data_IF_550683244455
#
_entry.id   IF_550683244455
#
_cell.length_a   1.000
_cell.length_b   1.000
_cell.length_c   1.000
_cell.angle_alpha   90.00
_cell.angle_beta   90.00
_cell.angle_gamma   90.00
#
_symmetry.space_group_name_H-M   'P 1'
#
loop_
_entity.id
_entity.type
_entity.pdbx_description
1 polymer ?
#
# COMPACT_ATOMS: atom_id res chain seq x y z
N UNK A 1 22.49 20.53 2.86
CA UNK A 1 21.27 20.32 2.94
C UNK A 1 20.18 18.77 3.05
N UNK A 2 20.05 18.50 3.84
CA UNK A 2 18.95 17.16 3.29
C UNK A 2 18.58 16.87 2.53
N UNK A 3 18.47 16.26 1.40
CA UNK A 3 16.76 16.23 0.31
C UNK A 3 15.93 15.07 1.37
N UNK A 4 14.60 15.55 1.13
CA UNK A 4 13.73 15.03 1.48
C UNK A 4 13.02 13.85 -0.43
N UNK A 5 12.58 12.62 0.21
CA UNK A 5 11.81 12.25 -0.71
C UNK A 5 10.37 12.29 -0.16
N UNK A 6 9.53 12.59 -0.33
CA UNK A 6 7.87 12.68 0.09
C UNK A 6 7.31 11.40 -0.80
N UNK A 7 6.57 10.31 0.25
CA UNK A 7 5.90 9.15 -0.74
C UNK A 7 4.56 9.04 -0.30
N UNK A 8 3.40 9.40 -1.08
CA UNK A 8 2.35 9.27 -0.96
C UNK A 8 2.01 7.91 -1.64
N UNK A 9 1.14 7.44 -0.77
CA UNK A 9 0.86 6.19 -0.92
C UNK A 9 -0.27 5.75 -0.59
N UNK A 10 -1.20 4.55 -1.22
CA UNK A 10 -2.54 3.91 -0.86
C UNK A 10 -2.29 2.32 -1.08
N UNK A 11 -2.25 1.22 -0.25
CA UNK A 11 -2.47 -0.01 -0.11
C UNK A 11 -3.60 -0.34 -1.63
N UNK A 12 -4.34 -0.02 -1.74
CA UNK A 12 -4.99 -0.88 -2.91
C UNK A 12 -3.90 0.01 -3.95
N UNK A 13 -2.96 0.72 -4.36
CA UNK A 13 -2.14 0.60 -5.70
C UNK A 13 -1.24 -0.50 -5.43
N UNK A 14 -0.89 -1.20 -6.21
CA UNK A 14 0.23 -1.80 -6.82
C UNK A 14 1.33 -1.12 -7.40
N UNK A 15 1.25 0.17 -7.48
CA UNK A 15 2.11 0.57 -8.22
C UNK A 15 2.98 1.41 -6.88
N UNK A 16 2.40 1.87 -6.23
CA UNK A 16 3.13 2.32 -4.84
C UNK A 16 3.45 0.84 -3.96
N UNK A 17 2.95 0.10 -3.96
CA UNK A 17 3.73 -1.19 -3.36
C UNK A 17 4.96 -1.66 -3.83
N UNK A 18 5.16 -1.11 -5.24
CA UNK A 18 6.55 -1.16 -6.39
C UNK A 18 7.52 -0.46 -5.57
N UNK A 19 7.10 0.94 -5.62
CA UNK A 19 7.68 2.09 -5.20
C UNK A 19 8.45 1.97 -3.64
N UNK A 20 6.89 1.68 -3.05
CA UNK A 20 7.78 1.17 -1.76
C UNK A 20 8.89 0.16 -1.38
N UNK A 21 8.41 -0.48 -2.22
CA UNK A 21 10.12 -2.43 -2.28
C UNK A 21 11.23 -1.18 -2.59
N UNK A 22 10.84 -0.19 -3.29
CA UNK A 22 12.64 0.48 -3.95
C UNK A 22 12.82 1.93 -3.11
N UNK A 23 11.92 2.70 -2.89
CA UNK A 23 12.44 4.13 -2.34
C UNK A 23 13.13 3.79 -0.72
N UNK A 24 12.89 3.12 0.02
CA UNK A 24 14.00 2.81 1.18
C UNK A 24 15.15 2.28 0.94
N UNK A 25 15.29 1.48 0.01
CA UNK A 25 16.59 1.49 -0.58
C UNK A 25 17.33 2.54 -1.52
N UNK A 26 16.79 3.13 -1.92
CA UNK A 26 17.29 4.34 -2.54
C UNK A 26 17.20 5.38 -1.78
N UNK A 27 16.57 5.51 -0.93
CA UNK A 27 16.42 6.90 0.09
C UNK A 27 18.28 6.39 1.17
N UNK A 28 18.55 5.08 1.58
CA UNK A 28 19.39 4.60 1.89
C UNK A 28 20.77 5.05 1.70
N UNK A 29 21.01 4.28 0.07
CA UNK A 29 21.95 4.96 -0.62
C UNK A 29 21.92 5.94 -1.41
N UNK A 30 20.94 6.86 -1.12
CA UNK A 30 21.49 8.40 -1.23
C UNK A 30 21.60 9.49 -0.42
N UNK A 31 21.52 8.18 0.83
CA UNK A 31 21.54 9.16 2.67
C UNK A 31 20.51 10.37 2.43
N UNK A 32 19.42 9.73 2.00
CA UNK A 32 17.94 11.29 2.03
C UNK A 32 16.92 10.58 2.80
N UNK A 33 16.00 10.84 3.54
CA UNK A 33 15.14 11.22 4.26
C UNK A 33 14.25 10.71 3.31
N UNK A 34 13.10 9.44 3.37
CA UNK A 34 11.80 8.99 3.48
C UNK A 34 10.61 9.70 3.89
N UNK A 35 10.04 10.23 3.76
CA UNK A 35 8.86 10.67 4.11
C UNK A 35 7.51 9.85 4.01
N UNK A 36 6.87 9.73 4.38
CA UNK A 36 5.43 8.78 4.51
C UNK A 36 4.21 9.86 4.26
N UNK A 37 3.20 9.57 3.25
CA UNK A 37 2.51 10.62 3.79
C UNK A 37 1.40 9.13 3.02
N UNK A 38 -0.07 8.47 4.20
CA UNK A 38 -0.80 7.80 4.04
C UNK A 38 -1.40 8.95 3.05
N UNK A 39 -2.74 8.33 2.11
CA UNK A 39 -3.61 9.17 1.63
C UNK A 39 -4.95 7.96 0.63
N UNK A 40 -6.05 8.16 0.63
CA UNK A 40 -6.94 7.10 0.15
C UNK A 40 -6.87 8.25 -1.30
N UNK A 41 -6.66 7.31 -1.80
CA UNK A 41 -6.72 7.40 -3.67
C UNK A 41 -7.55 7.66 -3.78
N UNK A 42 -9.16 6.74 -3.77
CA UNK A 42 -10.22 6.85 -4.21
C UNK A 42 -10.67 8.15 -3.69
N UNK A 43 -10.22 8.76 -2.82
CA UNK A 43 -10.76 9.77 -2.41
C UNK A 43 -10.42 11.16 -2.95
N UNK A 44 -9.19 11.24 -3.78
CA UNK A 44 -8.40 11.78 -4.54
C UNK A 44 -9.02 11.88 -5.65
N UNK A 45 -9.31 10.84 -6.28
CA UNK A 45 -10.24 10.55 -7.89
C UNK A 45 -11.49 10.91 -7.90
N UNK A 46 -12.15 11.10 -6.45
CA UNK A 46 -13.67 11.69 -6.29
C UNK A 46 -13.59 13.16 -6.55
N UNK A 47 -12.46 13.99 -5.58
CA UNK A 47 -12.52 15.12 -5.51
C UNK A 47 -11.73 15.85 -6.73
N UNK A 48 -11.37 15.05 -7.42
CA UNK A 48 -10.14 15.76 -8.95
C UNK A 48 -11.19 15.07 -9.85
N UNK A 49 -12.11 14.35 -10.01
CA UNK A 49 -13.09 14.23 -11.16
C UNK A 49 -11.81 13.26 -11.70
N UNK A 50 -10.95 12.81 -11.59
CA UNK A 50 -9.53 11.53 -12.12
C UNK A 50 -10.55 10.21 -11.85
N UNK A 51 -10.22 9.14 -12.71
CA UNK A 51 -10.71 8.20 -13.08
C UNK A 51 -9.00 7.08 -12.59
N UNK A 52 -9.30 5.68 -11.81
CA UNK A 52 -8.21 4.88 -11.99
C UNK A 52 -8.08 4.13 -13.28
N UNK A 53 -6.35 4.07 -14.00
CA UNK A 53 -6.00 3.41 -15.39
C UNK A 53 -7.14 2.03 -15.68
N UNK A 54 -7.30 1.52 -14.83
CA UNK A 54 -8.24 0.08 -14.98
C UNK A 54 -10.00 0.62 -15.70
N UNK A 55 -10.02 2.05 -15.47
CA UNK A 55 -11.18 2.30 -16.27
C UNK A 55 -11.66 2.34 -17.51
N UNK A 56 -10.26 2.63 -18.00
CA UNK A 56 -9.95 2.37 -19.44
C UNK A 56 -9.39 0.82 -20.05
N UNK A 57 -10.15 -0.16 -20.69
CA UNK A 57 -9.74 -1.49 -20.70
C UNK A 57 -8.63 -1.69 -20.83
N UNK A 58 -8.27 -1.12 -22.36
CA UNK A 58 -6.28 -1.02 -22.99
C UNK A 58 -5.81 -0.80 -21.76
N UNK A 59 -5.60 0.37 -21.33
CA UNK A 59 -4.66 0.88 -19.87
C UNK A 59 -4.90 0.02 -18.66
N UNK A 60 -5.96 -0.71 -18.51
CA UNK A 60 -6.00 -1.74 -17.19
C UNK A 60 -5.16 -3.03 -17.84
N UNK A 61 -5.76 -3.51 -18.85
CA UNK A 61 -4.58 -4.40 -19.80
C UNK A 61 -2.83 -4.13 -20.08
N UNK A 62 -2.68 -3.11 -20.46
CA UNK A 62 -1.67 -2.76 -19.74
C UNK A 62 -0.73 -2.88 -18.84
N UNK A 63 -1.38 -1.69 -17.61
CA UNK A 63 -0.62 -2.10 -16.56
C UNK A 63 -0.56 -3.23 -16.22
N UNK A 64 -1.57 -4.30 -16.31
CA UNK A 64 -1.21 -5.76 -15.46
C UNK A 64 -0.15 -6.17 -15.83
N UNK A 65 0.57 -6.38 -17.48
CA UNK A 65 1.95 -6.74 -17.68
C UNK A 65 3.10 -5.66 -17.39
N UNK A 66 2.82 -4.60 -17.26
CA UNK A 66 3.58 -3.80 -16.95
C UNK A 66 3.86 -3.80 -14.99
N UNK A 67 3.02 -4.27 -14.75
CA UNK A 67 3.61 -4.19 -12.63
C UNK A 67 4.24 -5.73 -12.95
N UNK A 68 4.07 -6.43 -13.30
CA UNK A 68 4.75 -7.92 -13.74
C UNK A 68 6.09 -7.79 -13.95
N UNK A 69 6.35 -6.90 -14.87
CA UNK A 69 7.75 -6.52 -15.80
C UNK A 69 9.16 -5.75 -14.63
N UNK A 70 8.03 -4.58 -13.80
CA UNK A 70 8.84 -3.87 -13.00
C UNK A 70 9.06 -4.88 -11.73
N UNK A 71 8.24 -5.66 -11.19
CA UNK A 71 8.51 -6.67 -10.37
C UNK A 71 9.34 -7.65 -10.35
N UNK A 72 9.52 -8.11 -11.75
CA UNK A 72 10.71 -8.96 -12.22
C UNK A 72 11.67 -8.28 -12.22
N UNK A 73 12.05 -7.23 -12.28
CA UNK A 73 13.03 -6.43 -12.33
C UNK A 73 13.68 -5.75 -10.87
N UNK A 74 12.82 -5.65 -10.49
CA UNK A 74 12.97 -5.30 -8.91
C UNK A 74 13.59 -6.64 -8.07
N UNK A 75 13.28 -7.58 -8.86
CA UNK A 75 13.20 -8.82 -7.82
C UNK A 75 12.22 -8.97 -6.66
N UNK A 76 10.97 -8.41 -6.56
CA UNK A 76 10.24 -8.55 -5.55
C UNK A 76 9.19 -9.33 -6.47
N UNK A 77 8.27 -9.89 -5.09
CA UNK A 77 7.41 -10.90 -5.33
C UNK A 77 6.25 -9.87 -5.58
N UNK A 78 5.31 -10.57 -6.20
CA UNK A 78 3.89 -9.54 -7.14
C UNK A 78 3.05 -10.88 -7.50
N UNK A 79 1.77 -10.76 -6.56
CA UNK A 79 0.65 -11.26 -7.08
C UNK A 79 -0.72 -10.22 -7.11
N UNK A 80 -1.39 -9.87 -8.48
CA UNK A 80 -2.58 -9.60 -8.91
C UNK A 80 -3.53 -10.06 -7.36
N UNK A 81 -4.51 -9.26 -6.64
CA UNK A 81 -5.36 -9.58 -5.89
C UNK A 81 -6.34 -9.73 -6.37
N UNK A 82 -6.82 -10.91 -6.40
CA UNK A 82 -8.49 -11.50 -6.74
C UNK A 82 -9.62 -10.68 -6.40
N UNK A 83 -9.40 -10.40 -4.98
CA UNK A 83 -10.43 -9.39 -4.35
C UNK A 83 -10.51 -7.78 -4.64
N UNK A 84 -9.47 -7.24 -5.23
CA UNK A 84 -9.29 -6.03 -6.06
C UNK A 84 -10.78 -5.52 -6.82
N UNK A 85 -11.06 -4.36 -6.56
CA UNK A 85 -11.20 -2.98 -5.37
C UNK A 85 -11.43 -3.18 -3.96
N UNK A 86 -10.36 -3.04 -3.46
CA UNK A 86 -10.30 -3.54 -1.68
C UNK A 86 -10.92 -1.46 -1.02
N UNK A 87 -11.76 -2.17 -0.64
CA UNK A 87 -11.78 -0.17 0.26
C UNK A 87 -10.70 -0.25 1.43
N UNK A 88 -10.21 0.58 1.25
CA UNK A 88 -8.83 0.75 1.75
C UNK A 88 -8.72 2.10 2.68
N UNK A 89 -10.07 2.55 3.58
CA UNK A 89 -10.18 3.55 4.47
C UNK A 89 -9.94 3.21 5.68
N UNK A 90 -10.05 1.84 6.13
CA UNK A 90 -9.77 1.54 7.45
C UNK A 90 -8.12 0.99 7.45
N UNK A 91 -7.68 0.74 6.42
CA UNK A 91 -6.45 0.63 6.58
C UNK A 91 -5.67 1.43 6.42
N UNK A 92 -5.92 2.41 5.39
CA UNK A 92 -5.03 3.85 5.30
C UNK A 92 -5.16 4.68 7.37
N UNK A 93 -6.69 4.32 7.34
CA UNK A 93 -6.44 5.55 8.94
C UNK A 93 -5.47 4.85 9.99
N UNK A 94 -5.54 2.98 9.94
CA UNK A 94 -4.60 2.50 10.70
C UNK A 94 -2.97 2.98 10.20
N UNK A 95 -2.70 3.30 9.00
CA UNK A 95 -1.75 3.63 8.38
C UNK A 95 -1.34 5.16 8.82
N UNK A 96 -2.14 5.96 9.39
CA UNK A 96 -1.91 7.54 9.65
C UNK A 96 -1.85 7.27 11.54
N UNK A 97 -2.54 6.44 11.37
CA UNK A 97 -2.57 6.03 13.12
C UNK A 97 -1.07 5.74 13.93
N UNK A 98 -0.26 4.57 13.44
CA UNK A 98 0.78 3.54 13.42
C UNK A 98 1.79 4.85 13.16
N UNK A 99 1.59 5.79 12.15
CA UNK A 99 2.64 6.91 12.41
C UNK A 99 3.39 7.49 13.84
N UNK A 100 2.42 7.68 15.12
CA UNK A 100 2.47 8.26 16.17
C UNK A 100 2.70 7.35 17.23
N UNK A 101 2.36 5.71 16.83
CA UNK A 101 3.13 4.64 17.68
C UNK A 101 4.28 4.03 17.44
N UNK A 102 5.16 4.44 16.28
CA UNK A 102 6.17 4.12 16.42
C UNK A 102 6.14 2.17 15.39
N UNK A 103 5.27 1.68 15.22
CA UNK A 103 5.09 0.51 14.25
C UNK A 103 4.60 0.53 13.13
N UNK A 104 4.53 1.92 12.48
CA UNK A 104 3.94 2.56 11.14
C UNK A 104 4.95 1.25 10.20
N UNK A 105 6.35 1.27 9.87
CA UNK A 105 6.53 0.36 8.85
C UNK A 105 6.33 -0.87 9.06
N UNK A 106 6.11 -1.43 10.41
CA UNK A 106 5.99 -2.61 10.56
C UNK A 106 4.53 -2.89 9.57
N UNK A 107 3.25 -2.03 10.05
CA UNK A 107 2.36 -1.94 9.65
C UNK A 107 2.27 -2.10 7.97
N UNK A 108 2.92 -1.14 7.48
CA UNK A 108 2.87 -0.74 6.32
C UNK A 108 3.08 -2.32 5.22
N UNK A 109 4.63 -2.91 5.98
CA UNK A 109 4.67 -4.16 5.29
C UNK A 109 3.62 -5.30 5.44
N UNK A 110 3.12 -5.21 6.44
CA UNK A 110 1.74 -5.79 6.49
C UNK A 110 0.59 -5.88 5.60
N UNK A 111 0.26 -4.63 5.52
CA UNK A 111 -0.71 -4.58 4.73
C UNK A 111 -0.06 -4.58 3.07
N UNK A 112 0.80 -4.27 2.20
CA UNK A 112 1.51 -4.27 1.44
C UNK A 112 1.44 -5.98 1.07
N UNK A 113 2.16 -6.78 1.77
CA UNK A 113 2.45 -7.94 1.94
C UNK A 113 1.34 -8.77 1.73
N UNK A 114 -0.07 -8.45 2.41
CA UNK A 114 -1.46 -9.37 2.69
C UNK A 114 -2.49 -8.51 0.95
N UNK A 115 -1.44 -7.43 0.67
CA UNK A 115 -2.48 -6.67 -0.31
C UNK A 115 -1.78 -7.52 -2.24
N UNK A 116 -0.40 -7.50 -1.82
CA UNK A 116 0.23 -7.81 -3.37
C UNK A 116 1.25 -8.97 -3.28
N UNK A 117 1.44 -9.49 -2.25
CA UNK A 117 2.41 -10.82 -1.79
C UNK A 117 1.94 -11.99 -2.01
N UNK A 118 0.90 -12.01 -0.98
CA UNK A 118 -0.11 -13.30 -0.23
C UNK A 118 -1.44 -12.98 -0.30
N UNK A 119 -2.15 -12.30 -1.38
CA UNK A 119 -3.33 -11.56 -1.25
C UNK A 119 -4.68 -12.07 -0.78
N UNK A 120 -5.30 -11.18 0.04
CA UNK A 120 -6.40 -11.36 1.23
C UNK A 120 -7.39 -10.63 0.69
N UNK A 121 -8.51 -10.97 1.08
CA UNK A 121 -9.82 -10.11 1.08
C UNK A 121 -10.07 -9.05 2.09
N UNK A 122 -8.99 -8.22 2.67
CA UNK A 122 -9.23 -7.31 3.29
C UNK A 122 -10.36 -6.27 3.37
N UNK A 123 -11.19 -6.50 2.79
CA UNK A 123 -12.74 -6.01 2.90
C UNK A 123 -13.38 -6.63 4.14
N UNK A 124 -13.41 -7.86 3.87
CA UNK A 124 -13.41 -9.01 5.15
C UNK A 124 -13.12 -8.40 6.62
N UNK A 125 -13.81 -8.15 7.37
CA UNK A 125 -13.64 -8.18 9.18
C UNK A 125 -12.69 -8.72 9.61
N UNK A 126 -13.38 -10.37 9.62
CA UNK A 126 -12.58 -11.44 10.06
C UNK A 126 -11.36 -11.68 9.65
N UNK A 127 -11.03 -11.68 8.18
CA UNK A 127 -9.66 -11.38 7.26
C UNK A 127 -8.73 -10.66 7.64
N UNK A 128 -9.05 -9.64 8.05
CA UNK A 128 -8.23 -8.16 8.76
C UNK A 128 -8.03 -8.34 9.74
N UNK A 129 -9.01 -8.86 10.65
CA UNK A 129 -8.54 -9.11 12.22
C UNK A 129 -7.86 -10.43 12.40
N UNK A 130 -7.77 -11.49 11.52
CA UNK A 130 -6.76 -12.49 11.67
C UNK A 130 -5.21 -12.27 11.15
N UNK A 131 -5.26 -11.22 10.21
CA UNK A 131 -4.22 -10.67 9.65
C UNK A 131 -3.18 -9.57 10.79
N UNK A 132 -4.37 -9.11 11.26
CA UNK A 132 -3.78 -8.01 12.46
C UNK A 132 -2.96 -8.93 13.45
N UNK A 133 -3.82 -9.90 14.33
CA UNK A 133 -2.99 -10.73 15.13
C UNK A 133 -2.52 -11.49 14.84
N UNK A 134 -2.12 -12.21 13.82
CA UNK A 134 -1.25 -12.85 13.02
C UNK A 134 0.34 -11.91 13.67
N UNK A 135 -0.36 -10.86 13.10
CA UNK A 135 1.22 -10.22 12.92
C UNK A 135 1.71 -9.26 14.22
N UNK A 136 0.78 -9.37 15.95
CA UNK A 136 0.81 -8.88 16.58
C UNK A 136 0.60 -7.08 16.94
N UNK A 137 -1.05 -7.50 16.17
CA UNK A 137 -1.54 -6.07 16.04
C UNK A 137 -2.49 -6.15 17.44
N UNK A 138 -3.08 -5.33 18.02
CA UNK A 138 -4.03 -5.65 18.59
C UNK A 138 -5.29 -5.36 17.90
N UNK A 139 -6.47 -5.94 18.11
CA UNK A 139 -7.21 -5.73 16.75
C UNK A 139 -8.53 -4.61 17.69
N UNK A 140 -8.89 -5.00 19.07
CA UNK A 140 -9.64 -4.09 19.51
C UNK A 140 -9.38 -2.57 19.27
N UNK A 141 -7.73 -2.10 19.57
CA UNK A 141 -7.20 -1.02 19.50
C UNK A 141 -7.21 -0.35 18.22
N UNK A 142 -6.90 -1.73 17.06
CA UNK A 142 -6.88 -0.78 15.65
C UNK A 142 -8.58 -0.45 15.60
N UNK A 143 -9.19 -1.15 15.37
CA UNK A 143 -10.88 -0.51 15.66
C UNK A 143 -11.20 0.35 15.93
N UNK A 144 -10.54 1.02 17.11
CA UNK A 144 -10.71 2.25 18.07
C UNK A 144 -10.37 3.52 17.09
N UNK A 145 -9.22 2.98 16.56
CA UNK A 145 -8.90 4.01 15.41
C UNK A 145 -9.03 4.56 14.67
#
# INVERSE_FOLDING_TARGET
MTKNIEFYFDFGSPTAYLAFTQLQLIAERKKTNLIYHPILLGGIFKATGNNPPASVPAKGKYMMVDLQRYADKYKVPYKRNPYFPVNTLSLMRGAVSYQEDGDFLKYVNVMFQNMWIDPKNLNDHEVLKKVLIDNNFDNDDFMKR
#
